data_IF_589101159148
#
_entry.id   IF_589101159148
#
_cell.length_a   1.000
_cell.length_b   1.000
_cell.length_c   1.000
_cell.angle_alpha   90.00
_cell.angle_beta   90.00
_cell.angle_gamma   90.00
#
_symmetry.space_group_name_H-M   'P 1'
#
loop_
_entity.id
_entity.type
_entity.pdbx_description
1 polymer ?
#
# COMPACT_ATOMS: atom_id res chain seq x y z
N UNK A 1 6.80 -24.83 13.76
CA UNK A 1 6.39 -23.75 12.75
C UNK A 1 8.15 -23.38 12.31
N UNK A 2 8.41 -23.70 11.05
CA UNK A 2 9.63 -23.66 10.72
C UNK A 2 9.83 -22.00 10.41
N UNK A 3 9.22 -21.59 9.38
CA UNK A 3 9.42 -20.63 8.73
C UNK A 3 8.01 -19.25 8.44
N UNK A 4 8.20 -18.89 8.08
CA UNK A 4 6.84 -17.78 7.44
C UNK A 4 7.33 -17.28 6.39
N UNK A 5 6.26 -17.14 4.98
CA UNK A 5 6.61 -16.66 3.63
C UNK A 5 5.41 -15.74 3.72
N UNK A 6 5.89 -14.45 3.23
CA UNK A 6 5.28 -13.29 2.65
C UNK A 6 5.04 -13.04 0.95
N UNK A 7 3.87 -12.99 0.22
CA UNK A 7 3.23 -12.71 -0.52
C UNK A 7 2.39 -11.41 -1.14
N UNK A 8 2.59 -10.44 -1.92
CA UNK A 8 1.96 -9.21 -2.05
C UNK A 8 1.86 -9.14 -3.58
N UNK A 9 0.33 -8.77 -3.59
CA UNK A 9 0.47 -7.74 -5.04
C UNK A 9 0.95 -6.53 -4.82
N UNK A 10 2.63 -6.26 -5.39
CA UNK A 10 3.32 -4.79 -4.73
C UNK A 10 2.57 -3.49 -5.17
N UNK A 11 2.23 -3.22 -5.97
CA UNK A 11 1.33 -2.01 -6.48
C UNK A 11 0.12 -1.73 -5.76
N UNK A 12 -0.86 -2.68 -5.48
CA UNK A 12 -2.02 -2.63 -4.61
C UNK A 12 -1.98 -2.35 -2.98
N UNK A 13 -0.95 -3.06 -2.56
CA UNK A 13 -0.06 -2.92 -1.47
C UNK A 13 0.53 -1.74 -1.21
N UNK A 14 1.27 -1.43 -2.05
CA UNK A 14 1.67 0.17 -1.68
C UNK A 14 1.19 1.22 -1.74
N UNK A 15 -0.05 1.05 -2.55
CA UNK A 15 -1.19 1.81 -2.52
C UNK A 15 -1.79 1.81 -1.26
N UNK A 16 -2.79 0.56 -0.75
CA UNK A 16 -3.46 0.67 0.86
C UNK A 16 -2.44 1.01 2.05
N UNK A 17 -1.17 0.77 1.66
CA UNK A 17 -0.24 0.89 3.12
C UNK A 17 0.02 2.56 3.12
N UNK A 18 -0.07 3.71 1.78
CA UNK A 18 -0.15 4.83 1.90
C UNK A 18 -1.26 5.18 1.90
N UNK A 19 -2.35 4.83 2.10
CA UNK A 19 -3.69 5.41 2.47
C UNK A 19 -4.02 5.13 4.06
N UNK A 20 -3.48 4.02 4.12
CA UNK A 20 -3.46 4.13 6.18
C UNK A 20 -2.71 5.09 6.28
N UNK A 21 -1.30 4.98 5.88
CA UNK A 21 -0.34 5.72 6.48
C UNK A 21 -0.70 7.10 6.56
N UNK A 22 -1.47 8.06 5.31
CA UNK A 22 -2.44 9.12 5.37
C UNK A 22 -3.25 9.13 6.10
N UNK A 23 -4.06 8.45 6.46
CA UNK A 23 -5.82 8.14 7.61
C UNK A 23 -4.79 8.53 8.86
N UNK A 24 -4.17 7.87 9.40
CA UNK A 24 -3.11 7.34 10.29
C UNK A 24 -2.83 8.81 11.14
N UNK A 25 -1.72 9.20 9.80
CA UNK A 25 -0.92 10.39 9.61
C UNK A 25 -1.95 11.90 10.07
N UNK A 26 -3.17 12.05 9.68
CA UNK A 26 -3.88 12.80 9.85
C UNK A 26 -4.78 12.78 11.08
N UNK A 27 -5.14 11.54 11.38
CA UNK A 27 -6.15 11.50 12.36
C UNK A 27 -5.69 11.35 14.29
N UNK A 28 -4.21 11.35 14.33
CA UNK A 28 -3.42 11.94 15.30
C UNK A 28 -2.28 12.88 15.57
N UNK A 29 -2.60 13.54 14.20
CA UNK A 29 -1.80 14.84 14.51
C UNK A 29 -0.20 14.37 13.85
N UNK A 30 0.30 13.10 13.44
CA UNK A 30 2.28 12.84 13.65
C UNK A 30 2.62 13.73 12.92
N UNK A 31 3.71 13.74 12.84
CA UNK A 31 4.89 14.51 12.35
C UNK A 31 5.40 13.66 11.67
N UNK A 32 5.80 12.68 11.89
CA UNK A 32 6.06 11.60 11.16
C UNK A 32 5.54 9.98 11.00
N UNK A 33 5.54 9.10 9.31
CA UNK A 33 4.74 7.24 9.93
C UNK A 33 5.71 6.94 8.59
N UNK A 34 6.10 5.71 9.26
CA UNK A 34 7.32 5.16 8.23
C UNK A 34 6.22 3.43 8.37
N UNK A 35 5.95 2.37 7.38
CA UNK A 35 5.44 1.39 7.66
C UNK A 35 6.06 0.75 6.75
N UNK A 36 7.23 -0.67 6.96
CA UNK A 36 7.69 -1.28 5.75
C UNK A 36 7.52 -2.81 6.42
N UNK A 37 6.84 -3.94 5.08
CA UNK A 37 6.58 -4.71 5.13
C UNK A 37 7.32 -5.68 4.39
N UNK A 38 7.92 -6.88 5.07
CA UNK A 38 9.31 -7.92 4.74
C UNK A 38 7.87 -8.73 3.38
N UNK A 39 8.63 -9.65 2.63
CA UNK A 39 8.46 -10.29 1.50
C UNK A 39 9.40 -11.33 1.52
N UNK A 40 8.75 -12.81 0.88
CA UNK A 40 9.33 -14.10 0.74
C UNK A 40 9.74 -14.39 2.04
N UNK A 41 10.72 -15.17 2.32
CA UNK A 41 10.87 -15.78 3.36
C UNK A 41 11.41 -15.10 4.72
N UNK A 42 11.16 -15.38 5.74
CA UNK A 42 11.00 -14.15 7.07
C UNK A 42 10.86 -15.58 8.25
N UNK A 43 12.19 -15.68 8.48
CA UNK A 43 12.72 -16.96 9.64
C UNK A 43 11.86 -16.67 11.09
N UNK A 44 11.95 -17.78 11.72
CA UNK A 44 11.23 -17.54 13.08
C UNK A 44 12.30 -16.34 14.01
N UNK A 45 11.78 -15.28 14.98
CA UNK A 45 12.44 -14.33 15.42
C UNK A 45 12.67 -13.19 14.67
N UNK A 46 12.33 -13.36 13.21
CA UNK A 46 12.51 -12.12 12.72
C UNK A 46 11.34 -11.39 12.49
N UNK A 47 11.66 -10.09 12.40
CA UNK A 47 10.53 -8.76 12.34
C UNK A 47 9.87 -9.13 10.83
N UNK A 48 8.98 -9.51 9.97
CA UNK A 48 7.89 -8.89 8.86
C UNK A 48 7.26 -7.51 8.73
N UNK A 49 7.03 -7.13 9.80
CA UNK A 49 6.52 -5.55 9.54
C UNK A 49 7.13 -4.66 10.82
N UNK A 50 7.56 -3.43 10.21
CA UNK A 50 8.10 -2.33 10.97
C UNK A 50 7.66 -1.23 10.50
N UNK A 51 7.16 -0.87 12.20
CA UNK A 51 5.78 0.44 11.73
C UNK A 51 6.97 1.91 12.91
N UNK A 52 7.16 2.77 12.09
CA UNK A 52 7.85 4.02 12.88
C UNK A 52 6.86 5.06 12.88
N UNK A 53 6.37 5.81 14.33
CA UNK A 53 5.41 6.90 14.46
C UNK A 53 6.56 8.06 15.34
N UNK A 54 6.03 9.21 14.82
CA UNK A 54 6.86 10.69 15.45
C UNK A 54 5.60 11.16 15.48
N UNK A 55 5.11 11.67 16.80
CA UNK A 55 4.05 12.59 17.16
C UNK A 55 4.78 13.80 18.57
N UNK A 56 3.90 14.83 18.51
CA UNK A 56 4.29 15.97 19.54
C UNK A 56 3.64 14.85 21.38
N UNK A 57 3.10 14.46 21.25
CA UNK A 57 3.25 13.42 22.59
C UNK A 57 2.84 11.76 22.35
N UNK A 58 3.28 11.59 23.46
CA UNK A 58 3.46 10.02 23.51
C UNK A 58 2.27 9.35 23.16
N UNK A 59 1.33 9.63 23.47
CA UNK A 59 -0.01 8.59 23.38
C UNK A 59 -0.33 8.57 22.24
N UNK A 60 -0.42 9.94 21.58
CA UNK A 60 -1.11 9.78 19.90
C UNK A 60 -0.08 9.29 19.15
N UNK A 61 1.22 8.88 19.57
CA UNK A 61 2.62 7.95 18.45
C UNK A 61 2.09 6.71 19.27
N UNK A 62 1.54 5.90 20.48
CA UNK A 62 1.55 4.60 20.71
C UNK A 62 0.16 4.01 20.03
N UNK A 63 -0.99 5.13 20.15
CA UNK A 63 -2.39 4.79 19.48
C UNK A 63 -2.07 4.46 17.91
N UNK A 64 -1.37 5.19 17.41
CA UNK A 64 -0.79 5.38 15.98
C UNK A 64 -0.43 4.46 15.20
N UNK A 65 0.45 3.73 16.27
CA UNK A 65 1.38 2.59 15.96
C UNK A 65 0.86 1.47 16.03
N UNK A 66 0.03 1.16 16.97
CA UNK A 66 -1.63 0.03 17.31
C UNK A 66 -2.17 0.10 15.94
N UNK A 67 -2.91 1.27 15.28
CA UNK A 67 -3.49 1.39 14.69
C UNK A 67 -3.14 1.08 13.03
N UNK A 68 -2.12 1.49 12.71
CA UNK A 68 -0.89 1.22 11.78
C UNK A 68 -1.04 -0.62 11.70
N UNK A 69 -0.29 -0.63 12.61
CA UNK A 69 -0.57 -2.38 12.47
C UNK A 69 -1.28 -2.94 12.41
N UNK A 70 -2.63 -2.43 13.11
CA UNK A 70 -4.61 -3.72 13.26
C UNK A 70 -5.07 -2.91 11.68
N UNK A 71 -4.86 -1.83 10.91
CA UNK A 71 -5.35 -1.33 9.37
C UNK A 71 -4.32 -2.26 8.52
N UNK A 72 -2.97 -2.31 8.62
CA UNK A 72 -2.17 -3.39 7.65
C UNK A 72 -2.56 -4.34 7.30
N UNK A 73 -2.45 -5.17 8.71
CA UNK A 73 -3.17 -6.60 9.03
C UNK A 73 -4.12 -6.94 8.42
N UNK A 74 -5.28 -5.79 8.44
CA UNK A 74 -6.80 -5.90 8.10
C UNK A 74 -6.89 -5.93 7.03
N UNK A 75 -6.12 -4.97 6.23
CA UNK A 75 -6.12 -4.28 4.52
C UNK A 75 -5.37 -4.47 3.62
N UNK A 76 -4.09 -4.55 4.39
CA UNK A 76 -3.17 -4.93 2.74
C UNK A 76 -3.18 -6.18 2.20
N UNK A 77 -2.81 -6.11 1.23
CA UNK A 77 -3.46 -7.30 0.12
C UNK A 77 -2.19 -7.88 0.04
N UNK A 78 -1.38 -8.94 1.20
CA UNK A 78 -0.24 -9.71 1.64
C UNK A 78 -0.91 -10.72 2.12
N UNK A 79 0.03 -11.86 1.86
CA UNK A 79 -0.78 -13.29 1.86
C UNK A 79 0.46 -13.80 2.88
N UNK A 80 0.16 -14.85 3.97
CA UNK A 80 1.15 -15.17 4.71
C UNK A 80 0.97 -17.02 4.68
N UNK A 81 2.41 -17.79 4.33
CA UNK A 81 2.38 -18.80 4.39
C UNK A 81 2.89 -19.36 5.43
N UNK A 82 2.49 -20.56 6.39
CA UNK A 82 3.28 -20.70 7.54
C UNK A 82 3.98 -22.36 7.27
N UNK A 83 4.98 -22.66 7.23
CA UNK A 83 5.74 -23.75 7.24
C UNK A 83 5.75 -24.32 8.56
N UNK A 84 5.20 -25.80 8.76
CA UNK A 84 5.39 -26.41 9.48
C UNK A 84 6.50 -27.87 9.19
N UNK A 85 7.30 -28.62 10.35
CA UNK A 85 7.64 -29.83 9.82
C UNK A 85 6.84 -31.15 9.29
N UNK A 86 6.77 -31.52 8.06
CA UNK A 86 6.21 -32.28 7.77
C UNK A 86 4.81 -32.46 7.21
N UNK A 87 4.64 -30.96 6.79
CA UNK A 87 3.46 -30.52 6.38
C UNK A 87 3.49 -29.36 5.43
N UNK A 88 2.43 -29.36 4.34
CA UNK A 88 2.52 -28.04 3.07
C UNK A 88 2.09 -27.76 3.68
N UNK A 89 2.50 -26.01 3.62
CA UNK A 89 1.83 -24.69 4.17
C UNK A 89 0.80 -24.24 3.45
N UNK A 90 -0.08 -23.20 4.14
CA UNK A 90 -1.41 -23.16 3.38
C UNK A 90 -0.98 -21.65 2.91
N UNK A 91 -1.43 -21.06 1.65
CA UNK A 91 -1.70 -19.63 1.86
C UNK A 91 -2.87 -18.51 2.62
N UNK A 92 -2.82 -17.51 3.34
CA UNK A 92 -3.62 -16.99 4.32
C UNK A 92 -3.70 -15.98 4.37
N UNK A 93 -4.88 -15.31 4.21
CA UNK A 93 -4.46 -13.78 4.41
C UNK A 93 -3.95 -13.41 5.71
N UNK A 94 -2.91 -12.09 5.50
CA UNK A 94 -2.06 -11.54 6.64
C UNK A 94 -3.30 -11.12 7.78
N UNK A 95 -4.36 -11.59 8.10
CA UNK A 95 -5.13 -11.39 9.09
C UNK A 95 -5.48 -12.40 10.02
N UNK A 96 -5.25 -11.48 11.33
CA UNK A 96 -4.98 -12.54 12.67
C UNK A 96 -6.64 -12.92 12.70
N UNK A 97 -6.41 -14.55 13.30
CA UNK A 97 -8.34 -15.05 13.63
C UNK A 97 -8.93 -15.47 12.44
N UNK A 98 -8.87 -15.20 11.29
CA UNK A 98 -9.65 -15.98 10.45
C UNK A 98 -8.64 -16.89 9.55
N UNK A 99 -9.55 -18.22 9.59
CA UNK A 99 -9.06 -19.12 9.14
C UNK A 99 -9.01 -19.39 7.47
N UNK A 100 -8.15 -18.87 6.44
CA UNK A 100 -8.25 -18.09 4.98
C UNK A 100 -9.11 -19.58 4.29
N UNK A 101 -9.84 -18.96 3.30
CA UNK A 101 -9.97 -19.68 1.78
C UNK A 101 -8.58 -20.07 1.52
N UNK A 102 -8.66 -21.42 0.88
CA UNK A 102 -7.52 -21.93 0.27
C UNK A 102 -7.33 -20.87 -1.18
N UNK A 103 -6.27 -20.24 -1.53
CA UNK A 103 -6.21 -19.40 -2.79
C UNK A 103 -5.76 -20.31 -3.62
N UNK A 104 -6.45 -20.53 -4.44
CA UNK A 104 -6.36 -21.38 -5.70
C UNK A 104 -6.10 -20.07 -6.69
N UNK A 105 -4.97 -20.35 -8.05
CA UNK A 105 -4.45 -19.63 -8.90
C UNK A 105 -6.23 -18.99 -10.04
N UNK A 106 -7.01 -19.93 -9.79
CA UNK A 106 -8.16 -19.58 -10.71
C UNK A 106 -8.93 -18.67 -10.00
N UNK A 107 -8.57 -18.31 -8.77
CA UNK A 107 -9.71 -16.82 -7.60
C UNK A 107 -8.93 -15.80 -8.05
N UNK A 108 -7.29 -15.58 -8.40
CA UNK A 108 -6.65 -14.13 -8.51
C UNK A 108 -6.97 -13.71 -9.04
N UNK A 109 -8.07 -13.60 -10.14
CA UNK A 109 -8.54 -12.99 -11.60
C UNK A 109 -9.43 -12.43 -11.02
N UNK A 110 -10.53 -13.27 -10.45
CA UNK A 110 -11.99 -12.26 -9.94
C UNK A 110 -11.67 -11.71 -8.86
N UNK A 111 -10.68 -11.73 -8.13
CA UNK A 111 -10.38 -10.55 -7.08
C UNK A 111 -9.89 -9.50 -7.69
N UNK A 112 -9.26 -9.33 -8.22
CA UNK A 112 -8.72 -7.98 -9.13
C UNK A 112 -9.72 -7.32 -10.15
N UNK A 113 -10.65 -8.22 -10.26
CA UNK A 113 -11.94 -7.50 -11.08
C UNK A 113 -12.76 -6.85 -10.67
N UNK A 114 -13.11 -7.07 -8.84
CA UNK A 114 -13.64 -6.68 -7.94
C UNK A 114 -13.11 -5.27 -6.78
N UNK A 115 -12.04 -4.96 -6.87
CA UNK A 115 -11.33 -4.74 -6.73
C UNK A 115 -11.18 -3.40 -7.02
N UNK A 116 -10.57 -3.60 -8.58
CA UNK A 116 -10.42 -2.23 -9.44
C UNK A 116 -11.76 -1.43 -9.80
N UNK A 117 -12.88 -1.99 -9.44
CA UNK A 117 -14.22 -1.32 -9.24
C UNK A 117 -14.84 -0.36 -8.03
N UNK A 118 -14.24 -0.79 -7.32
CA UNK A 118 -14.19 -0.56 -5.86
C UNK A 118 -13.66 0.97 -5.37
N UNK A 119 -12.27 1.60 -6.42
CA UNK A 119 -11.00 2.35 -5.98
C UNK A 119 -12.04 3.92 -6.81
N UNK A 120 -12.35 4.72 -5.88
CA UNK A 120 -13.07 6.24 -6.90
C UNK A 120 -11.75 6.66 -7.79
N UNK A 121 -11.84 7.63 -8.14
CA UNK A 121 -10.62 8.07 -9.11
C UNK A 121 -9.91 8.64 -8.48
N UNK A 122 -8.48 9.04 -8.26
CA UNK A 122 -7.91 9.72 -7.71
C UNK A 122 -7.95 11.16 -8.12
N UNK A 123 -8.18 12.16 -7.42
CA UNK A 123 -8.36 13.45 -8.14
C UNK A 123 -7.01 14.23 -8.29
N UNK A 124 -6.59 15.28 -9.20
CA UNK A 124 -5.24 15.75 -9.50
C UNK A 124 -4.25 15.86 -8.34
N UNK A 125 -3.15 15.62 -8.13
CA UNK A 125 -2.25 15.83 -7.17
C UNK A 125 -2.05 16.75 -7.33
N UNK A 126 -2.35 17.77 -6.23
CA UNK A 126 -2.38 18.98 -5.80
C UNK A 126 -0.32 19.09 -5.70
N UNK A 127 0.62 19.55 -6.31
CA UNK A 127 1.85 19.89 -5.85
C UNK A 127 1.96 20.87 -4.85
N UNK A 128 2.46 21.11 -3.69
CA UNK A 128 2.60 22.14 -3.26
C UNK A 128 3.49 23.16 -3.32
N UNK A 129 2.96 24.19 -4.10
CA UNK A 129 3.65 25.34 -4.89
C UNK A 129 5.13 25.61 -3.81
N UNK A 130 6.39 25.65 -4.49
CA UNK A 130 7.20 26.70 -3.40
C UNK A 130 7.08 28.20 -3.47
N UNK A 131 7.75 28.59 -2.47
CA UNK A 131 7.37 30.18 -2.50
C UNK A 131 8.53 30.91 -3.18
N UNK A 132 7.91 30.97 -4.18
CA UNK A 132 8.66 32.46 -5.19
C UNK A 132 8.75 32.04 -6.86
N UNK A 133 7.82 30.81 -6.98
CA UNK A 133 7.82 30.72 -8.08
C UNK A 133 6.79 31.39 -8.75
N UNK A 134 6.60 32.92 -10.02
CA UNK A 134 5.95 33.71 -10.72
C UNK A 134 5.38 32.48 -11.75
N UNK A 135 4.09 32.47 -11.83
CA UNK A 135 3.62 31.40 -12.52
C UNK A 135 3.85 32.07 -14.26
N UNK A 136 4.27 31.13 -15.05
CA UNK A 136 4.11 31.25 -16.19
C UNK A 136 3.06 30.46 -17.02
N UNK A 137 2.00 31.47 -17.60
CA UNK A 137 0.83 30.82 -18.24
C UNK A 137 0.80 29.81 -19.46
N UNK A 138 -0.26 29.68 -19.61
CA UNK A 138 0.03 28.03 -20.54
C UNK A 138 0.72 28.58 -21.86
N UNK A 139 1.60 27.60 -22.30
CA UNK A 139 2.12 27.76 -23.44
C UNK A 139 1.18 26.67 -24.27
N UNK A 140 0.50 27.78 -25.25
CA UNK A 140 0.20 27.28 -26.45
C UNK A 140 0.69 26.89 -27.31
N UNK A 141 0.82 25.36 -27.66
CA UNK A 141 1.55 24.98 -28.56
C UNK A 141 0.59 25.12 -29.60
N UNK A 142 1.32 25.91 -30.81
CA UNK A 142 0.89 26.57 -32.56
C UNK A 142 0.41 25.05 -33.02
N UNK A 143 -0.35 24.76 -34.33
CA UNK A 143 -0.87 23.73 -34.81
C UNK A 143 0.27 24.00 -36.32
N UNK A 144 0.51 22.27 -36.65
CA UNK A 144 1.67 21.77 -37.74
C UNK A 144 0.77 22.51 -39.30
N UNK A 145 1.32 23.32 -39.54
CA UNK A 145 1.08 24.35 -41.01
C UNK A 145 0.94 22.71 -42.14
N UNK A 146 -0.65 22.92 -42.49
CA UNK A 146 -0.42 21.41 -43.82
C UNK A 146 0.17 22.75 -44.86
N UNK A 147 1.27 21.54 -45.63
CA UNK A 147 1.70 21.94 -46.71
C UNK A 147 0.84 21.77 -48.01
N UNK A 148 0.26 22.94 -48.72
CA UNK A 148 -0.75 22.63 -50.45
C UNK A 148 0.84 22.01 -51.01
N UNK A 149 0.85 21.37 -51.57
CA UNK A 149 1.08 20.89 -52.93
C UNK A 149 0.08 21.32 -53.88
N UNK A 150 0.91 22.33 -54.94
CA UNK A 150 0.12 22.66 -55.86
C UNK A 150 0.91 21.94 -57.26
N UNK A 151 0.20 21.48 -58.57
CA UNK A 151 0.48 21.04 -59.53
C UNK A 151 1.51 20.71 -60.50
#
# INVERSE_FOLDING_TARGET
>A
MKELQYSAYNQLALRTMMHIAKAVYQKHSLKGIAMIHRLGVVPIGEESILIAVSAPHREAAWRAGEESLEECKARVEIWKREEFEGQEGVWRANRDGIQGQKFTEAGANDLQTQQEAAIPPVGPVIRPQRPGEKGHGPVVNPKPSQSLSKP
#
